data_IF_946345907182
#
_entry.id   IF_946345907182
#
_cell.length_a   1.000
_cell.length_b   1.000
_cell.length_c   1.000
_cell.angle_alpha   90.00
_cell.angle_beta   90.00
_cell.angle_gamma   90.00
#
_symmetry.space_group_name_H-M   'P 1'
#
loop_
_entity.id
_entity.type
_entity.pdbx_description
1 polymer ?
#
# COMPACT_ATOMS: atom_id res chain seq x y z
N UNK A 1 12.15 0.56 -0.03
CA UNK A 1 12.59 1.24 -0.89
C UNK A 1 11.34 1.48 -2.00
N UNK A 2 10.86 2.84 -2.62
CA UNK A 2 10.07 2.82 -3.18
C UNK A 2 10.19 3.79 -4.34
N UNK A 3 9.88 3.62 -5.65
CA UNK A 3 10.37 4.02 -7.25
C UNK A 3 9.41 4.49 -7.58
N UNK A 4 7.51 4.58 -7.14
CA UNK A 4 6.65 4.46 -7.45
C UNK A 4 6.66 4.67 -8.91
N UNK A 5 6.88 3.58 -9.71
CA UNK A 5 6.65 3.39 -11.30
C UNK A 5 7.43 3.71 -11.82
N UNK A 6 8.95 5.06 -11.66
CA UNK A 6 9.68 5.37 -12.77
C UNK A 6 11.05 4.93 -13.01
N UNK A 7 11.22 3.25 -12.40
CA UNK A 7 12.40 2.95 -12.93
C UNK A 7 12.15 2.27 -14.67
N UNK A 8 13.03 2.29 -15.57
CA UNK A 8 12.79 0.79 -16.54
C UNK A 8 13.03 -0.15 -15.93
N UNK A 9 13.16 -1.46 -16.95
CA UNK A 9 13.14 -2.29 -16.64
C UNK A 9 14.96 -2.55 -15.93
N UNK A 10 15.59 -1.96 -16.93
CA UNK A 10 16.93 -2.13 -16.63
C UNK A 10 18.02 -1.67 -15.03
N UNK A 11 17.47 -0.82 -14.72
CA UNK A 11 17.34 -0.05 -13.77
C UNK A 11 16.48 -0.94 -12.38
N UNK A 12 15.27 -1.25 -12.43
CA UNK A 12 15.11 -2.07 -11.63
C UNK A 12 15.48 -3.68 -11.04
N UNK A 13 16.64 -4.00 -12.31
CA UNK A 13 17.35 -5.44 -12.17
C UNK A 13 18.62 -4.76 -11.69
N UNK A 14 19.24 -4.38 -12.21
CA UNK A 14 20.22 -3.61 -11.40
C UNK A 14 20.17 -3.06 -10.10
N UNK A 15 19.04 -2.26 -9.40
CA UNK A 15 18.28 -2.39 -7.85
C UNK A 15 18.40 -3.61 -7.61
N UNK A 16 17.59 -4.66 -8.25
CA UNK A 16 16.86 -6.09 -7.39
C UNK A 16 18.54 -7.02 -7.13
N UNK A 17 19.46 -7.04 -8.16
CA UNK A 17 20.73 -7.48 -7.97
C UNK A 17 21.61 -7.16 -6.69
N UNK A 18 21.32 -5.66 -6.22
CA UNK A 18 22.54 -5.35 -5.73
C UNK A 18 21.61 -5.29 -4.06
N UNK A 19 20.37 -5.33 -4.08
CA UNK A 19 19.54 -5.66 -3.02
C UNK A 19 19.05 -7.47 -2.56
N UNK A 20 19.70 -8.28 -3.76
CA UNK A 20 19.41 -10.12 -3.50
C UNK A 20 19.96 -9.40 -2.14
N UNK A 21 19.23 -10.79 -1.03
CA UNK A 21 19.96 -11.36 0.02
C UNK A 21 20.21 -10.06 1.45
N UNK A 22 19.59 -8.18 0.73
CA UNK A 22 19.69 -7.82 1.86
C UNK A 22 18.47 -7.97 3.10
N UNK A 23 18.99 -7.97 4.26
CA UNK A 23 18.24 -8.75 5.10
C UNK A 23 16.96 -7.74 6.03
N UNK A 24 17.62 -6.50 5.61
CA UNK A 24 17.06 -5.04 6.00
C UNK A 24 16.21 -4.43 4.75
N UNK A 25 15.63 -5.18 3.99
CA UNK A 25 14.98 -4.70 3.01
C UNK A 25 14.04 -5.43 3.40
N UNK A 26 12.40 -4.68 3.40
CA UNK A 26 10.78 -5.22 3.47
C UNK A 26 10.69 -5.88 2.45
N UNK A 27 10.79 -4.76 1.13
CA UNK A 27 10.16 -4.64 -0.67
C UNK A 27 11.07 -3.62 -0.96
N UNK A 28 10.75 -3.85 -2.45
CA UNK A 28 10.58 -2.73 -3.52
C UNK A 28 9.35 -2.35 -3.50
N UNK A 29 9.00 -1.57 -3.82
CA UNK A 29 7.50 -0.62 -4.08
C UNK A 29 7.57 0.08 -4.98
N UNK A 30 6.55 -0.77 -5.93
CA UNK A 30 6.50 -0.22 -7.28
C UNK A 30 7.68 0.10 -8.10
N UNK A 31 8.69 -0.47 -8.50
CA UNK A 31 10.03 -0.58 -9.20
C UNK A 31 9.64 -0.22 -10.83
N UNK A 32 8.60 -0.36 -11.22
CA UNK A 32 8.38 -0.49 -12.51
C UNK A 32 7.25 0.01 -13.00
N UNK A 33 6.84 0.47 -13.96
CA UNK A 33 5.16 1.33 -14.48
C UNK A 33 4.30 0.35 -14.55
N UNK A 34 3.02 0.62 -13.63
CA UNK A 34 1.76 -0.49 -13.60
C UNK A 34 1.70 -1.53 -14.52
N UNK A 35 1.83 -0.88 -16.04
CA UNK A 35 1.14 -1.79 -17.51
C UNK A 35 2.84 -2.57 -17.58
N UNK A 36 3.39 -2.94 -16.88
CA UNK A 36 4.76 -3.63 -17.28
C UNK A 36 4.56 -4.97 -16.14
N UNK A 37 3.18 -5.45 -15.94
CA UNK A 37 3.41 -7.05 -15.09
C UNK A 37 4.31 -8.05 -15.04
N UNK A 38 4.60 -7.97 -16.40
CA UNK A 38 5.80 -9.09 -16.76
C UNK A 38 6.43 -8.56 -15.48
N UNK A 39 7.58 -7.21 -16.21
CA UNK A 39 8.61 -6.98 -15.48
C UNK A 39 8.47 -6.93 -14.06
N UNK A 40 7.39 -6.66 -13.43
CA UNK A 40 6.87 -6.74 -11.60
C UNK A 40 7.34 -8.31 -11.22
N UNK A 41 6.44 -9.18 -12.17
CA UNK A 41 6.37 -10.67 -11.66
C UNK A 41 8.06 -11.28 -11.64
N UNK A 42 8.92 -10.77 -12.63
CA UNK A 42 10.22 -11.60 -12.96
C UNK A 42 10.93 -10.53 -11.28
N UNK A 43 10.55 -9.70 -11.01
CA UNK A 43 11.65 -8.83 -10.16
C UNK A 43 11.39 -9.70 -8.76
N UNK A 44 10.21 -10.15 -8.88
CA UNK A 44 9.89 -10.78 -7.41
C UNK A 44 10.76 -12.32 -7.28
N UNK A 45 11.56 -12.92 -7.95
CA UNK A 45 11.81 -13.98 -8.16
C UNK A 45 13.43 -13.70 -7.28
N UNK A 46 13.76 -12.25 -7.00
CA UNK A 46 14.90 -11.95 -7.02
C UNK A 46 14.69 -11.11 -5.60
N UNK A 47 13.74 -10.22 -5.11
CA UNK A 47 13.50 -9.39 -4.29
C UNK A 47 12.20 -9.10 -3.69
N UNK A 48 11.58 -9.07 -2.64
CA UNK A 48 10.25 -8.62 -2.33
C UNK A 48 9.72 -7.55 -2.84
N UNK A 49 9.11 -7.84 -3.66
CA UNK A 49 8.25 -6.74 -4.42
C UNK A 49 6.86 -6.63 -3.97
N UNK A 50 6.35 -4.90 -3.69
CA UNK A 50 5.21 -4.23 -3.52
C UNK A 50 4.94 -3.60 -4.48
N UNK A 51 3.55 -3.91 -4.65
CA UNK A 51 2.50 -2.83 -5.66
C UNK A 51 1.84 -2.29 -5.11
N UNK A 52 1.73 -1.14 -5.48
CA UNK A 52 0.65 0.46 -4.99
C UNK A 52 0.50 0.39 -6.03
N UNK A 53 0.29 1.42 -7.27
CA UNK A 53 -0.24 1.87 -8.06
C UNK A 53 -0.48 1.03 -8.74
N UNK A 54 -0.19 -0.04 -9.41
CA UNK A 54 -0.49 -1.11 -10.11
C UNK A 54 -1.91 -2.20 -9.62
N UNK A 55 -1.90 -1.69 -8.06
CA UNK A 55 -3.27 -2.58 -7.46
C UNK A 55 -4.14 -1.79 -8.44
N UNK A 56 -4.47 -0.27 -8.57
CA UNK A 56 -5.33 0.15 -8.79
C UNK A 56 -5.47 0.37 -10.65
N UNK A 57 -5.00 -0.04 -11.10
CA UNK A 57 -4.56 -0.05 -12.71
C UNK A 57 -4.78 -1.02 -13.66
N UNK A 58 -4.39 -2.38 -12.65
CA UNK A 58 -4.45 -3.65 -12.93
C UNK A 58 -4.85 -4.58 -12.54
N UNK A 59 -6.18 -4.57 -12.35
CA UNK A 59 -6.99 -5.16 -11.41
C UNK A 59 -7.01 -6.82 -11.15
N UNK A 60 -6.37 -7.45 -12.11
CA UNK A 60 -5.97 -8.76 -12.35
C UNK A 60 -4.82 -9.26 -11.51
N UNK A 61 -3.90 -8.14 -10.87
CA UNK A 61 -2.59 -8.34 -9.87
C UNK A 61 -3.66 -8.61 -8.50
N UNK A 62 -4.99 -8.40 -8.91
CA UNK A 62 -5.47 -8.21 -7.19
C UNK A 62 -5.46 -9.87 -6.93
N UNK A 63 -5.34 -10.86 -7.88
CA UNK A 63 -5.83 -12.09 -8.13
C UNK A 63 -4.88 -12.94 -6.97
N UNK A 64 -5.14 -14.55 -6.84
CA UNK A 64 -4.09 -15.17 -6.34
C UNK A 64 -2.66 -15.12 -6.29
N UNK A 65 -2.92 -14.66 -8.09
CA UNK A 65 -1.17 -14.98 -9.13
C UNK A 65 -0.12 -14.59 -8.58
N UNK A 66 0.00 -13.15 -7.29
CA UNK A 66 0.72 -12.13 -7.39
C UNK A 66 1.45 -12.87 -5.77
N UNK A 67 2.36 -12.94 -5.51
CA UNK A 67 3.19 -13.72 -4.49
C UNK A 67 3.20 -12.73 -3.83
N UNK A 68 3.60 -11.25 -3.99
CA UNK A 68 4.38 -10.52 -3.26
C UNK A 68 3.79 -9.77 -2.33
N UNK A 69 3.71 -8.62 -2.06
CA UNK A 69 3.36 -7.25 -1.18
C UNK A 69 2.65 -6.51 -1.66
N UNK A 70 1.15 -5.79 -1.05
CA UNK A 70 0.01 -5.32 -1.70
C UNK A 70 -0.05 -4.31 -0.99
N UNK A 71 0.41 -3.02 -1.28
CA UNK A 71 0.19 -1.66 -0.23
C UNK A 71 -1.26 -1.03 -0.95
N UNK A 72 -2.25 -0.84 0.16
CA UNK A 72 -3.52 -0.76 -0.17
C UNK A 72 -3.55 0.96 0.13
N UNK A 73 -4.15 1.70 -0.52
CA UNK A 73 -4.57 2.91 -0.20
C UNK A 73 -6.27 2.64 -0.22
N UNK A 74 -7.25 2.18 1.01
CA UNK A 74 -8.34 1.98 0.62
C UNK A 74 -9.36 2.70 0.24
N UNK A 75 -9.13 4.08 0.93
CA UNK A 75 -9.89 4.90 0.40
C UNK A 75 -9.80 5.95 -1.01
N UNK A 76 -8.60 5.42 -1.26
CA UNK A 76 -8.23 5.71 -2.68
C UNK A 76 -8.59 4.67 -4.02
N UNK A 77 -9.06 4.01 -3.54
CA UNK A 77 -9.38 2.33 -3.91
C UNK A 77 -10.99 2.25 -4.84
N UNK A 78 -11.83 2.74 -3.67
CA UNK A 78 -13.25 2.93 -3.89
C UNK A 78 -13.78 2.03 -2.62
N UNK A 79 -14.43 1.18 -3.02
CA UNK A 79 -15.15 0.36 -1.97
C UNK A 79 -13.67 -0.83 -1.43
N UNK A 80 -14.05 -0.58 0.32
CA UNK A 80 -12.70 -1.08 1.06
C UNK A 80 -13.34 -2.56 1.62
N UNK A 81 -14.39 -2.71 1.01
CA UNK A 81 -15.02 -4.11 1.64
C UNK A 81 -14.32 -5.29 1.43
N UNK A 82 -13.67 -5.16 0.24
CA UNK A 82 -13.05 -6.52 -0.65
C UNK A 82 -11.58 -6.69 0.99
N UNK A 83 -11.01 -5.49 0.97
CA UNK A 83 -9.79 -5.24 1.85
C UNK A 83 -10.26 -6.13 2.46
N UNK A 84 -11.26 -5.71 3.76
CA UNK A 84 -11.82 -5.53 4.85
C UNK A 84 -12.00 -7.21 4.85
N UNK A 85 -12.66 -8.03 3.65
CA UNK A 85 -12.56 -9.30 3.91
C UNK A 85 -11.10 -10.04 3.97
N UNK A 86 -10.26 -9.64 3.05
CA UNK A 86 -8.71 -10.13 2.82
C UNK A 86 -8.41 -9.91 4.50
N UNK A 87 -8.32 -8.89 4.81
CA UNK A 87 -7.84 -8.73 6.02
C UNK A 87 -8.37 -10.36 7.48
N UNK A 88 -9.52 -9.81 7.41
CA UNK A 88 -10.12 -10.97 7.94
C UNK A 88 -10.27 -12.31 7.79
N UNK A 89 -9.82 -12.74 6.71
CA UNK A 89 -9.31 -14.20 6.37
C UNK A 89 -7.81 -14.23 6.91
N UNK A 90 -7.03 -13.14 7.18
CA UNK A 90 -5.59 -13.61 7.18
C UNK A 90 -4.81 -13.69 5.59
N UNK A 91 -5.23 -12.84 4.79
CA UNK A 91 -4.83 -13.28 3.55
C UNK A 91 -3.33 -12.35 4.07
N UNK A 92 -1.91 -12.73 3.52
CA UNK A 92 -0.88 -12.38 3.61
C UNK A 92 -0.20 -11.31 3.38
N UNK A 93 0.39 -10.67 3.33
CA UNK A 93 1.38 -9.43 2.69
C UNK A 93 0.54 -8.24 2.22
N UNK A 94 -0.52 -7.54 2.95
CA UNK A 94 -1.11 -6.84 2.97
C UNK A 94 -0.71 -5.74 3.84
N UNK A 95 -0.77 -4.50 3.07
CA UNK A 95 -0.08 -3.26 3.99
C UNK A 95 -0.74 -2.32 3.40
N UNK A 96 -1.90 -1.91 4.94
CA UNK A 96 -2.45 -0.15 4.33
C UNK A 96 -1.27 0.85 4.52
N UNK A 97 -2.34 2.02 3.56
CA UNK A 97 -1.48 3.00 3.48
C UNK A 97 -2.18 4.37 3.64
N UNK A 98 -1.96 5.55 3.60
CA UNK A 98 -2.44 6.48 3.96
C UNK A 98 -2.59 7.01 2.02
N UNK A 99 -3.78 7.86 1.98
CA UNK A 99 -3.90 8.55 0.87
C UNK A 99 -4.04 10.38 1.17
N UNK A 100 -3.26 10.34 2.46
CA UNK A 100 -3.94 11.79 2.78
C UNK A 100 -5.28 11.88 2.97
N UNK A 101 -6.21 11.10 3.69
CA UNK A 101 -7.43 11.75 4.03
C UNK A 101 -7.81 12.22 5.11
N UNK A 102 -8.84 12.61 5.04
CA UNK A 102 -9.92 13.72 6.24
C UNK A 102 -9.77 12.46 7.50
N UNK A 103 -9.79 13.80 8.72
CA UNK A 103 -9.67 12.67 9.67
C UNK A 103 -10.22 11.98 10.43
N UNK A 104 -11.70 11.97 9.40
CA UNK A 104 -12.68 10.21 10.20
C UNK A 104 -12.05 9.76 8.71
N UNK A 105 -11.88 9.66 7.55
CA UNK A 105 -11.04 9.01 6.71
C UNK A 105 -10.00 8.16 7.61
N UNK A 106 -8.94 8.74 8.03
CA UNK A 106 -7.99 8.31 8.93
C UNK A 106 -8.05 7.45 9.99
N UNK A 107 -9.03 7.56 10.67
CA UNK A 107 -9.47 6.67 12.02
C UNK A 107 -10.17 5.40 10.94
N UNK A 108 -10.97 5.27 10.14
CA UNK A 108 -11.40 4.15 9.48
C UNK A 108 -9.98 3.29 9.04
N UNK A 109 -8.99 4.13 8.43
CA UNK A 109 -7.55 3.47 8.11
C UNK A 109 -6.68 2.91 9.75
N UNK A 110 -6.92 3.91 10.31
CA UNK A 110 -6.38 3.21 11.82
C UNK A 110 -6.86 1.77 12.35
N UNK A 111 -8.49 1.50 11.93
CA UNK A 111 -8.95 0.05 12.19
C UNK A 111 -8.44 -0.60 11.19
N UNK A 112 -8.32 -0.72 9.60
CA UNK A 112 -7.78 -1.95 8.93
C UNK A 112 -6.18 -2.00 9.52
N UNK A 113 -5.67 -0.89 10.10
CA UNK A 113 -3.94 -1.20 10.28
C UNK A 113 -4.22 -1.83 11.49
N UNK A 114 -5.09 -1.70 12.36
CA UNK A 114 -4.89 -2.77 13.77
C UNK A 114 -5.49 -4.03 13.05
N UNK A 115 -6.29 -4.32 12.14
CA UNK A 115 -6.42 -5.75 11.64
C UNK A 115 -4.70 -6.78 10.58
N UNK A 116 -4.70 -5.34 10.33
CA UNK A 116 -3.37 -5.92 9.39
C UNK A 116 -2.31 -6.49 10.79
N UNK A 117 -2.18 -5.34 11.69
CA UNK A 117 -1.22 -6.06 12.96
C UNK A 117 -1.42 -7.71 13.61
N UNK A 118 -2.38 -7.51 13.18
CA UNK A 118 -3.44 -9.24 13.53
C UNK A 118 -3.30 -10.36 12.66
N UNK A 119 -2.42 -10.10 11.74
CA UNK A 119 -2.66 -10.81 10.35
C UNK A 119 -1.20 -11.52 10.33
N UNK A 120 -1.07 -12.09 9.19
CA UNK A 120 -0.44 -13.42 9.54
C UNK A 120 1.47 -12.85 9.06
N UNK A 121 1.12 -11.85 8.31
CA UNK A 121 2.66 -11.09 8.10
C UNK A 121 2.81 -9.61 8.56
N UNK A 122 2.39 -9.34 9.72
CA UNK A 122 2.62 -7.93 10.39
C UNK A 122 3.90 -7.49 9.85
N UNK A 123 3.63 -6.29 9.58
CA UNK A 123 4.46 -4.64 9.28
C UNK A 123 3.84 -3.61 9.42
N UNK A 124 4.82 -3.10 9.26
CA UNK A 124 4.44 -1.39 9.82
C UNK A 124 3.29 -0.73 8.90
N UNK A 125 2.44 -0.03 9.11
CA UNK A 125 1.54 0.27 8.17
C UNK A 125 2.05 1.82 7.70
N UNK A 126 1.81 1.99 6.49
CA UNK A 126 1.85 3.61 5.86
C UNK A 126 1.43 4.78 6.64
N UNK A 127 1.12 4.55 7.73
CA UNK A 127 0.06 5.64 7.87
C UNK A 127 0.97 7.65 7.94
N UNK A 128 2.22 7.57 7.82
CA UNK A 128 3.12 8.89 7.78
C UNK A 128 2.82 9.48 8.53
N UNK A 129 2.73 9.47 10.25
CA UNK A 129 1.91 9.62 11.51
C UNK A 129 2.80 11.25 11.51
N UNK A 130 4.21 11.69 10.91
CA UNK A 130 5.14 12.43 11.17
C UNK A 130 4.55 13.69 10.30
N UNK A 131 3.82 13.12 8.83
CA UNK A 131 3.08 13.66 7.78
C UNK A 131 1.55 13.99 7.62
N UNK A 132 1.41 15.07 8.09
CA UNK A 132 -0.32 14.77 8.02
C UNK A 132 -0.87 16.38 7.40
N UNK A 133 -1.33 16.56 6.51
CA UNK A 133 -2.33 17.64 6.13
C UNK A 133 -2.49 18.75 7.41
N UNK A 134 -2.64 19.78 7.41
CA UNK A 134 -3.44 20.69 8.72
C UNK A 134 -4.36 21.21 8.03
N UNK A 135 -5.63 21.84 8.84
CA UNK A 135 -6.56 22.33 8.61
C UNK A 135 -7.95 21.47 9.29
N UNK A 136 -9.23 21.92 9.11
CA UNK A 136 -10.01 21.44 10.22
C UNK A 136 -10.79 19.70 9.41
N UNK A 137 -10.75 19.24 7.85
CA UNK A 137 -10.82 18.27 7.14
C UNK A 137 -10.12 17.50 7.81
N UNK A 138 -8.64 17.91 8.43
CA UNK A 138 -7.70 16.66 8.83
C UNK A 138 -7.98 16.68 10.75
N UNK A 139 -8.68 16.99 11.07
CA UNK A 139 -9.04 17.28 12.63
C UNK A 139 -9.23 15.42 13.15
N UNK A 140 -8.70 15.24 14.27
CA UNK A 140 -9.12 14.37 14.78
C UNK A 140 -10.39 14.18 15.22
N UNK A 141 -11.00 15.37 15.32
CA UNK A 141 -12.35 15.34 16.12
C UNK A 141 -13.19 15.01 15.06
N UNK A 142 -14.42 14.23 14.92
CA UNK A 142 -14.51 14.01 13.26
C UNK A 142 -15.96 15.03 13.20
N UNK A 143 -16.74 15.77 14.34
CA UNK A 143 -17.45 16.87 14.37
C UNK A 143 -17.00 18.06 13.85
N UNK A 144 -16.03 18.31 14.30
CA UNK A 144 -14.71 19.52 13.42
C UNK A 144 -14.99 19.15 12.11
N UNK A 145 -14.38 17.69 11.65
CA UNK A 145 -14.40 17.44 10.01
C UNK A 145 -15.68 17.70 9.28
N UNK A 146 -16.52 17.04 10.07
CA UNK A 146 -17.74 17.58 9.37
C UNK A 146 -18.46 18.49 9.38
N UNK A 147 -18.30 19.18 10.13
CA UNK A 147 -18.80 20.84 9.75
C UNK A 147 -17.96 21.53 8.89
N UNK A 148 -16.20 21.23 8.45
CA UNK A 148 -15.26 21.98 7.62
C UNK A 148 -15.97 21.03 6.28
N UNK A 149 -16.64 20.46 5.90
CA UNK A 149 -17.14 19.47 5.02
C UNK A 149 -18.09 19.76 4.46
N UNK A 150 -19.22 20.67 5.32
CA UNK A 150 -20.66 21.07 4.98
C UNK A 150 -20.19 22.16 4.02
N UNK A 151 -21.60 22.14 2.91
CA UNK A 151 -21.29 23.10 1.57
C UNK A 151 -21.71 24.39 2.16
#
# INVERSE_FOLDING_TARGET
MDANGAWDRQTAQCWAERLQGESRLQWLEQPLTPADVQGLRSLTERVPVALDEALRQCPELYGADWTGWRVHRPLAEGDPRPLLQQLQRGLPRLVVSTAFETGIGRRFLHHLAGLQALGPTPVAPGLAPAWQPEGPLFSADPQQVWEAAAP
#
